data_IF_570988285775
#
_entry.id   IF_570988285775
#
_cell.length_a   1.000
_cell.length_b   1.000
_cell.length_c   1.000
_cell.angle_alpha   90.00
_cell.angle_beta   90.00
_cell.angle_gamma   90.00
#
_symmetry.space_group_name_H-M   'P 1'
#
loop_
_entity.id
_entity.type
_entity.pdbx_description
1 polymer ?
#
# COMPACT_ATOMS: atom_id res chain seq x y z
N UNK A 1 -15.16 -19.82 8.47
CA UNK A 1 -14.49 -19.52 7.46
C UNK A 1 -15.86 -18.16 6.58
N UNK A 2 -16.68 -18.90 6.00
CA UNK A 2 -17.83 -18.16 5.76
C UNK A 2 -17.99 -16.81 6.34
N UNK A 3 -18.28 -17.49 7.90
CA UNK A 3 -19.02 -16.22 8.77
C UNK A 3 -17.87 -15.34 8.99
N UNK A 4 -16.73 -15.19 8.78
CA UNK A 4 -15.80 -14.51 9.17
C UNK A 4 -15.66 -13.89 7.86
N UNK A 5 -16.00 -14.20 6.60
CA UNK A 5 -15.88 -13.20 5.76
C UNK A 5 -17.19 -12.20 5.49
N UNK A 6 -18.63 -12.65 6.17
CA UNK A 6 -19.81 -12.10 6.20
C UNK A 6 -19.50 -10.76 7.48
N UNK A 7 -18.80 -11.09 8.20
CA UNK A 7 -18.51 -10.13 9.69
C UNK A 7 -17.71 -8.81 9.03
N UNK A 8 -16.35 -9.67 8.51
CA UNK A 8 -15.68 -8.60 7.58
C UNK A 8 -16.09 -7.65 6.51
N UNK A 9 -17.02 -8.37 6.04
CA UNK A 9 -18.36 -7.24 5.08
C UNK A 9 -18.79 -6.24 5.57
N UNK A 10 -19.65 -6.69 6.86
CA UNK A 10 -20.43 -6.19 7.54
C UNK A 10 -19.65 -5.02 7.68
N UNK A 11 -18.65 -5.41 9.01
CA UNK A 11 -17.88 -4.44 9.46
C UNK A 11 -16.95 -3.12 8.60
N UNK A 12 -16.44 -3.62 7.75
CA UNK A 12 -15.96 -2.59 6.80
C UNK A 12 -16.88 -2.48 5.39
N UNK A 13 -17.78 -2.62 5.80
CA UNK A 13 -19.04 -1.88 4.53
C UNK A 13 -19.03 -0.17 4.66
N UNK A 14 -18.96 0.87 5.35
CA UNK A 14 -18.98 1.68 5.00
C UNK A 14 -17.48 2.35 4.15
N UNK A 15 -16.61 1.31 4.14
CA UNK A 15 -15.51 1.39 3.32
C UNK A 15 -15.42 1.44 1.70
N UNK A 16 -16.69 0.70 1.59
CA UNK A 16 -16.86 0.23 0.17
C UNK A 16 -17.65 1.49 -0.75
N UNK A 17 -18.33 2.62 0.11
CA UNK A 17 -17.99 4.20 -0.70
C UNK A 17 -16.83 4.83 -0.85
N UNK A 18 -15.67 4.37 -0.73
CA UNK A 18 -14.87 5.09 -0.09
C UNK A 18 -13.63 4.43 -1.48
N UNK A 19 -14.21 3.53 -2.19
CA UNK A 19 -13.54 2.59 -3.17
C UNK A 19 -13.14 1.42 -2.70
N UNK A 20 -13.03 0.54 -1.73
CA UNK A 20 -12.57 -0.38 -1.25
C UNK A 20 -13.80 -1.86 -2.12
N UNK A 21 -12.83 -2.48 -2.23
CA UNK A 21 -13.83 -3.73 -2.83
C UNK A 21 -13.53 -5.23 -2.25
N UNK A 22 -13.99 -5.90 -1.41
CA UNK A 22 -13.67 -7.28 -1.11
C UNK A 22 -14.28 -8.71 -1.80
N UNK A 23 -13.01 -8.55 -2.28
CA UNK A 23 -12.72 -9.76 -3.25
C UNK A 23 -13.53 -11.40 -2.99
N UNK A 24 -13.49 -11.24 -1.36
CA UNK A 24 -13.78 -12.64 -0.53
C UNK A 24 -12.07 -13.17 -0.17
N UNK A 25 -12.45 -14.73 0.00
CA UNK A 25 -11.45 -15.59 0.88
C UNK A 25 -10.60 -15.81 -1.02
N UNK A 26 -9.27 -15.79 -0.41
CA UNK A 26 -8.34 -16.19 -0.99
C UNK A 26 -7.16 -17.58 -0.89
N UNK A 27 -6.34 -18.33 -1.56
CA UNK A 27 -5.64 -19.22 -0.74
C UNK A 27 -4.20 -18.09 -0.87
N UNK A 28 -3.08 -18.30 -0.18
CA UNK A 28 -2.06 -17.81 -0.02
C UNK A 28 -0.89 -18.35 0.07
N UNK A 29 -1.10 -19.81 0.14
CA UNK A 29 -0.31 -20.89 0.69
C UNK A 29 -1.37 -22.51 0.40
N UNK A 30 -1.07 -22.69 -0.57
CA UNK A 30 -1.25 -24.34 -0.46
C UNK A 30 -1.12 -25.35 0.11
N UNK A 31 0.17 -25.17 0.15
CA UNK A 31 1.18 -26.17 1.08
C UNK A 31 0.65 -26.30 2.83
N UNK A 32 0.36 -25.39 3.04
CA UNK A 32 0.16 -24.90 4.60
C UNK A 32 -1.31 -24.69 4.44
N UNK A 33 -2.21 -24.69 3.11
CA UNK A 33 -3.42 -24.68 3.41
C UNK A 33 -3.75 -22.90 4.51
N UNK A 34 -3.30 -21.91 4.07
CA UNK A 34 -3.19 -20.49 4.35
C UNK A 34 -4.50 -19.80 3.51
N UNK A 35 -4.86 -19.26 3.78
CA UNK A 35 -6.09 -18.29 3.18
C UNK A 35 -5.93 -16.69 4.14
N UNK A 36 -6.26 -15.77 3.32
CA UNK A 36 -6.43 -14.77 3.49
C UNK A 36 -7.88 -13.99 2.77
N UNK A 37 -8.28 -13.03 3.22
CA UNK A 37 -9.17 -12.32 2.80
C UNK A 37 -8.52 -10.93 1.66
N UNK A 38 -8.80 -11.02 0.87
CA UNK A 38 -8.40 -10.17 -0.38
C UNK A 38 -9.50 -8.94 -0.55
N UNK A 39 -8.99 -7.82 -0.65
CA UNK A 39 -8.97 -6.54 -0.88
C UNK A 39 -8.11 -5.63 -1.84
N UNK A 40 -9.27 -5.16 -2.70
CA UNK A 40 -8.79 -3.67 -3.86
C UNK A 40 -9.34 -2.95 -3.57
N UNK A 41 -7.78 -1.78 -3.87
CA UNK A 41 -8.63 -0.19 -3.37
C UNK A 41 -7.47 0.38 -4.11
N UNK A 42 -8.16 1.93 -4.43
CA UNK A 42 -7.42 2.73 -5.12
C UNK A 42 -6.41 3.11 -4.43
N UNK A 43 -5.20 3.81 -5.28
CA UNK A 43 -4.18 4.41 -4.78
C UNK A 43 -3.72 4.94 -3.49
N UNK A 44 -5.25 6.21 -3.51
CA UNK A 44 -5.26 7.33 -2.32
C UNK A 44 -6.33 6.24 -2.02
N UNK A 45 -6.29 5.93 -0.81
CA UNK A 45 -7.19 5.24 -0.12
C UNK A 45 -6.18 5.13 1.87
N UNK A 46 -7.30 5.61 2.64
CA UNK A 46 -6.70 5.53 4.22
C UNK A 46 -6.62 3.88 4.47
N UNK A 47 -4.88 3.92 4.39
CA UNK A 47 -4.56 2.14 4.71
C UNK A 47 -5.18 1.88 6.18
N UNK A 48 -5.24 2.85 6.79
CA UNK A 48 -5.09 3.01 9.02
C UNK A 48 -6.61 2.45 9.16
N UNK A 49 -7.48 2.42 8.12
CA UNK A 49 -9.19 1.62 8.27
C UNK A 49 -9.32 0.35 7.94
N UNK A 50 -7.75 -0.20 7.52
CA UNK A 50 -8.03 -1.44 6.66
C UNK A 50 -7.05 -2.77 7.52
N UNK A 51 -7.34 -3.69 8.42
CA UNK A 51 -6.45 -4.01 9.58
C UNK A 51 -5.50 -5.24 8.67
N UNK A 52 -4.28 -5.36 8.97
CA UNK A 52 -3.61 -6.29 8.60
C UNK A 52 -3.90 -7.70 8.80
N UNK A 53 -4.65 -8.21 9.42
CA UNK A 53 -5.48 -9.49 10.06
C UNK A 53 -6.73 -9.26 10.47
N UNK A 54 -7.78 -9.95 10.46
CA UNK A 54 -9.07 -10.08 11.06
C UNK A 54 -9.53 -11.63 11.57
N UNK A 55 -10.23 -12.04 12.68
CA UNK A 55 -10.12 -12.98 13.39
C UNK A 55 -9.31 -13.91 12.78
N UNK A 56 -7.98 -13.77 12.98
CA UNK A 56 -6.76 -14.51 12.48
C UNK A 56 -6.26 -14.83 11.48
N UNK A 57 -7.22 -14.29 10.60
CA UNK A 57 -6.80 -14.30 8.68
C UNK A 57 -6.29 -13.00 8.46
N UNK A 58 -5.35 -12.92 7.98
CA UNK A 58 -4.63 -12.07 6.96
C UNK A 58 -5.50 -11.31 5.99
N UNK A 59 -4.96 -10.25 5.99
CA UNK A 59 -6.01 -9.23 4.38
C UNK A 59 -5.17 -9.50 3.74
N UNK A 60 -4.93 -9.58 2.85
CA UNK A 60 -4.34 -8.73 1.67
C UNK A 60 -4.96 -7.92 0.64
N UNK A 61 -3.91 -6.27 0.62
CA UNK A 61 -4.73 -5.12 0.00
C UNK A 61 -3.70 -5.43 -1.12
N UNK A 62 -4.32 -5.08 -2.35
CA UNK A 62 -4.79 -4.92 -3.77
C UNK A 62 -4.26 -3.54 -3.99
N UNK A 63 -4.05 -3.12 -4.92
CA UNK A 63 -3.95 -1.72 -5.86
C UNK A 63 -4.52 -1.49 -7.02
N UNK A 64 -5.48 -0.86 -7.02
CA UNK A 64 -6.03 -1.41 -8.18
C UNK A 64 -6.18 0.31 -9.08
N UNK A 65 -6.36 0.29 -10.32
CA UNK A 65 -5.97 1.63 -10.74
C UNK A 65 -4.58 2.19 -12.08
N UNK A 66 -4.17 3.05 -11.84
CA UNK A 66 -3.27 3.76 -12.50
C UNK A 66 -2.29 3.90 -10.95
N UNK A 67 -1.08 3.69 -11.11
CA UNK A 67 -0.08 4.30 -10.41
C UNK A 67 0.32 5.69 -10.02
N UNK A 68 0.47 6.03 -9.32
CA UNK A 68 1.26 7.68 -9.06
C UNK A 68 2.60 7.21 -10.24
N UNK A 69 3.05 9.05 -10.35
CA UNK A 69 4.08 8.53 -11.53
C UNK A 69 5.59 8.26 -10.59
N UNK A 70 5.33 9.13 -9.35
CA UNK A 70 6.56 8.31 -8.42
C UNK A 70 6.53 6.69 -7.64
N UNK A 71 5.64 5.99 -8.55
CA UNK A 71 5.84 5.01 -8.16
C UNK A 71 5.72 3.72 -9.76
N UNK A 72 5.72 4.76 -10.86
CA UNK A 72 5.80 3.86 -12.04
C UNK A 72 7.86 3.71 -12.29
N UNK A 73 7.91 2.85 -12.29
CA UNK A 73 9.27 2.18 -12.28
C UNK A 73 9.56 1.53 -13.68
N UNK A 74 10.57 1.62 -14.85
CA UNK A 74 10.47 1.04 -15.96
C UNK A 74 10.95 -0.75 -15.57
N UNK A 75 10.55 -1.48 -16.28
CA UNK A 75 10.32 -2.86 -15.63
C UNK A 75 11.14 -3.79 -16.76
N UNK A 76 11.38 -2.64 -17.73
CA UNK A 76 11.73 -3.42 -19.59
C UNK A 76 13.23 -3.77 -19.48
N UNK A 77 14.16 -3.24 -18.45
CA UNK A 77 15.34 -4.22 -17.76
C UNK A 77 15.03 -4.83 -17.32
N UNK A 78 15.93 -6.64 -17.68
CA UNK A 78 15.58 -7.60 -16.54
C UNK A 78 16.10 -7.97 -14.98
N UNK A 79 16.50 -6.84 -14.62
CA UNK A 79 17.48 -6.41 -13.42
C UNK A 79 17.07 -4.87 -12.67
N UNK A 80 15.55 -4.57 -13.31
CA UNK A 80 14.89 -3.83 -13.06
C UNK A 80 15.18 -3.72 -10.86
N UNK A 81 14.58 -4.78 -10.75
CA UNK A 81 13.86 -5.20 -9.40
C UNK A 81 15.27 -4.70 -8.17
N UNK A 82 16.43 -5.06 -9.32
CA UNK A 82 17.93 -5.64 -8.14
C UNK A 82 18.24 -3.11 -8.31
N UNK A 83 17.95 -2.68 -8.92
CA UNK A 83 18.39 -1.40 -9.17
C UNK A 83 16.91 -0.33 -8.17
N UNK A 84 16.18 -0.58 -8.39
CA UNK A 84 14.77 0.28 -7.86
C UNK A 84 13.91 -0.51 -7.48
N UNK A 85 13.41 0.16 -6.21
CA UNK A 85 12.54 -0.58 -5.03
C UNK A 85 11.02 0.29 -5.07
N UNK A 86 9.97 0.09 -5.76
CA UNK A 86 8.69 0.29 -5.98
C UNK A 86 8.27 1.06 -4.86
N UNK A 87 8.42 0.15 -3.36
CA UNK A 87 7.61 0.75 -2.28
C UNK A 87 8.92 1.49 -1.81
N UNK A 88 9.39 2.34 -2.30
CA UNK A 88 10.52 3.45 -1.10
C UNK A 88 10.41 3.98 -0.62
N UNK A 89 10.39 4.65 1.00
CA UNK A 89 9.37 5.71 1.79
C UNK A 89 9.87 7.10 1.39
N UNK A 90 10.95 6.91 0.34
CA UNK A 90 10.92 8.41 -0.38
C UNK A 90 10.29 8.66 -1.65
N UNK A 91 9.51 7.60 -2.16
CA UNK A 91 8.69 7.34 -3.14
C UNK A 91 7.38 8.34 -2.74
N UNK A 92 6.94 7.61 -1.69
CA UNK A 92 5.75 8.02 -0.53
C UNK A 92 5.95 9.50 -0.30
N UNK A 93 6.88 9.98 0.17
CA UNK A 93 7.37 11.64 0.87
C UNK A 93 6.89 11.82 -0.32
N UNK A 94 7.32 11.83 -1.80
CA UNK A 94 7.79 12.85 -2.99
C UNK A 94 6.09 12.59 -3.11
N UNK A 95 5.46 12.00 -3.14
CA UNK A 95 4.08 11.46 -3.39
C UNK A 95 3.09 12.86 -2.63
N UNK A 96 3.43 12.38 -1.35
CA UNK A 96 2.40 13.11 -0.31
C UNK A 96 2.89 14.70 -0.94
N UNK A 97 4.10 14.90 -0.31
CA UNK A 97 4.39 16.41 -0.76
C UNK A 97 3.57 16.75 -2.12
N UNK A 98 3.73 16.36 -2.93
CA UNK A 98 3.09 16.18 -4.60
C UNK A 98 1.70 16.72 -4.33
N UNK A 99 0.94 15.85 -3.70
CA UNK A 99 -0.26 15.64 -3.97
C UNK A 99 -1.23 15.80 -2.62
N UNK A 100 -0.94 16.29 -1.79
CA UNK A 100 -1.48 16.74 -0.17
C UNK A 100 -2.87 17.07 -0.69
N UNK A 101 -3.39 17.97 -1.59
CA UNK A 101 -4.51 18.45 -1.88
C UNK A 101 -5.13 17.43 -2.16
N UNK A 102 -5.10 16.96 -3.18
CA UNK A 102 -5.39 15.62 -3.97
C UNK A 102 -5.67 14.80 -2.31
N UNK A 103 -4.91 14.13 -2.15
CA UNK A 103 -5.12 13.11 -0.65
C UNK A 103 -6.47 13.74 -0.05
N UNK A 104 -6.18 14.60 0.56
CA UNK A 104 -7.30 15.94 1.71
C UNK A 104 -9.00 15.45 0.81
N UNK A 105 -9.09 15.95 -0.55
CA UNK A 105 -9.95 15.66 -1.17
C UNK A 105 -10.92 14.33 -1.49
N UNK A 106 -9.79 13.71 -1.71
CA UNK A 106 -9.97 12.12 -1.82
C UNK A 106 -10.51 11.11 -0.38
N UNK A 107 -9.78 11.44 0.36
CA UNK A 107 -9.87 11.16 1.88
C UNK A 107 -11.06 11.98 2.69
N UNK A 108 -11.51 12.86 2.35
CA UNK A 108 -12.18 14.21 3.24
C UNK A 108 -12.30 14.46 4.16
N UNK A 109 -10.70 14.91 4.57
CA UNK A 109 -9.91 15.01 5.50
C UNK A 109 -9.43 16.14 5.59
N UNK A 110 -9.97 17.49 5.09
CA UNK A 110 -9.25 18.58 4.61
C UNK A 110 -7.70 19.58 5.94
N UNK A 111 -8.04 19.12 7.32
CA UNK A 111 -6.77 19.84 8.18
C UNK A 111 -5.74 18.08 8.07
N UNK A 112 -5.79 16.93 6.89
CA UNK A 112 -4.66 16.50 7.33
C UNK A 112 -3.00 16.78 6.90
N UNK A 113 -2.70 16.67 7.90
CA UNK A 113 -1.23 17.20 7.75
C UNK A 113 -0.15 15.79 6.65
N UNK A 114 0.99 16.56 6.96
CA UNK A 114 1.80 15.42 5.78
C UNK A 114 1.76 14.56 6.56
N UNK A 115 1.74 14.02 8.15
CA UNK A 115 2.38 12.61 8.63
C UNK A 115 0.89 11.62 8.67
N UNK A 116 0.34 11.95 8.94
CA UNK A 116 -1.00 11.35 9.03
C UNK A 116 -1.55 10.90 7.14
N UNK A 117 -0.79 12.12 6.31
CA UNK A 117 -1.24 11.70 4.70
C UNK A 117 0.07 10.45 4.28
N UNK A 118 0.74 10.57 5.26
CA UNK A 118 2.40 9.42 4.91
C UNK A 118 1.60 8.07 5.89
N UNK A 119 0.87 7.94 6.93
CA UNK A 119 0.63 6.72 7.62
C UNK A 119 -0.61 6.32 6.44
N UNK A 120 -1.40 7.32 6.58
CA UNK A 120 -2.77 7.06 5.42
C UNK A 120 -2.54 5.96 4.15
N UNK A 121 -1.76 6.88 3.26
CA UNK A 121 -1.00 6.00 2.27
C UNK A 121 0.18 5.15 2.45
N UNK A 122 1.13 5.38 3.18
CA UNK A 122 2.09 4.24 3.42
C UNK A 122 1.48 2.83 4.62
N UNK A 123 0.44 2.05 4.02
CA UNK A 123 0.01 1.03 4.15
C UNK A 123 -0.20 0.90 6.02
N UNK A 124 -0.82 1.97 6.15
CA UNK A 124 -1.25 2.52 8.01
C UNK A 124 -0.22 2.82 8.67
N UNK A 125 1.38 3.02 8.70
CA UNK A 125 2.17 3.49 9.35
C UNK A 125 3.47 3.70 8.59
N UNK A 126 3.85 4.45 8.37
CA UNK A 126 5.29 5.25 7.74
C UNK A 126 6.15 4.72 8.05
N UNK A 127 6.53 4.82 9.78
CA UNK A 127 7.91 4.91 10.43
C UNK A 127 7.86 3.58 10.57
N UNK A 128 6.88 2.26 10.38
CA UNK A 128 7.58 1.07 10.45
C UNK A 128 7.45 0.40 9.09
N UNK A 129 6.92 0.92 8.18
CA UNK A 129 7.32 0.87 6.71
C UNK A 129 8.68 1.27 6.63
N UNK A 130 8.99 2.53 6.81
CA UNK A 130 10.05 2.94 6.78
C UNK A 130 11.62 2.05 7.54
N UNK A 131 11.20 1.95 8.69
CA UNK A 131 12.40 0.69 9.77
C UNK A 131 12.29 -0.03 8.97
N UNK A 132 11.64 -1.27 8.36
CA UNK A 132 11.26 -2.03 7.55
C UNK A 132 12.27 -2.77 6.70
N UNK A 133 12.26 -1.61 5.20
CA UNK A 133 12.99 -1.12 4.53
C UNK A 133 14.28 -0.88 4.97
N UNK A 134 14.55 0.21 5.60
CA UNK A 134 16.14 0.27 6.00
C UNK A 134 16.50 -1.23 6.40
N UNK A 135 15.95 -2.08 7.16
CA UNK A 135 16.52 -3.23 7.73
C UNK A 135 16.16 -4.27 6.23
N UNK A 136 15.58 -4.11 5.63
CA UNK A 136 15.63 -5.05 4.03
C UNK A 136 16.79 -4.39 3.47
N UNK A 137 17.54 -3.10 3.26
CA UNK A 137 18.10 -2.55 2.24
C UNK A 137 19.68 -3.47 3.27
N UNK A 138 19.74 -3.51 4.61
CA UNK A 138 20.57 -3.79 5.14
C UNK A 138 21.12 -5.36 5.03
N UNK A 139 20.31 -5.70 4.96
CA UNK A 139 19.98 -7.87 4.12
C UNK A 139 20.18 -7.79 3.13
N UNK A 140 20.60 -6.68 2.12
CA UNK A 140 20.52 -7.15 0.77
C UNK A 140 19.38 -7.71 -0.02
N UNK A 141 18.62 -7.71 0.68
CA UNK A 141 16.89 -8.10 0.27
C UNK A 141 16.35 -7.24 -1.03
N UNK A 142 16.44 -5.55 -0.74
CA UNK A 142 15.78 -4.69 -1.53
C UNK A 142 17.00 -3.79 -2.14
N UNK A 143 17.59 -2.85 -3.00
CA UNK A 143 18.38 -2.28 -3.35
C UNK A 143 18.02 -0.38 -2.35
N UNK A 144 18.98 0.02 -2.26
CA UNK A 144 18.93 1.51 -1.72
C UNK A 144 17.91 2.65 -2.61
N UNK A 145 16.95 3.41 -2.04
CA UNK A 145 16.60 4.30 -2.87
C UNK A 145 18.15 5.48 -3.77
N UNK A 146 18.12 5.39 -5.10
CA UNK A 146 18.78 6.34 -5.63
C UNK A 146 17.89 7.30 -6.54
N UNK A 147 17.88 8.61 -5.89
CA UNK A 147 17.68 9.83 -6.58
C UNK A 147 18.05 10.37 -7.47
N UNK A 148 19.22 9.57 -8.52
CA UNK A 148 19.91 10.41 -9.43
C UNK A 148 18.76 9.77 -10.94
N UNK A 149 18.40 8.46 -9.97
CA UNK A 149 17.35 7.46 -11.38
C UNK A 149 16.06 8.17 -11.95
N UNK A 150 15.60 8.68 -10.75
CA UNK A 150 14.32 9.26 -11.17
C UNK A 150 14.02 10.38 -11.86
N UNK A 151 15.10 11.57 -12.07
CA UNK A 151 15.36 12.81 -12.52
C UNK A 151 15.91 12.84 -13.87
N UNK A 152 16.06 11.53 -14.83
CA UNK A 152 16.28 11.66 -15.91
C UNK A 152 15.25 11.19 -16.70
N UNK A 153 13.76 10.84 -15.86
CA UNK A 153 12.90 10.54 -16.83
C UNK A 153 11.80 11.79 -16.72
N UNK A 154 11.89 12.89 -15.96
CA UNK A 154 11.06 13.89 -16.25
C UNK A 154 11.11 15.01 -17.57
#
# INVERSE_FOLDING_TARGET
MLQILTRFKEKYKPLLKKGLVIEGMVVIDHARRKNAISVSKPFIFDNRNIPKSFDGIQVKKRITGEMPVEFQIDRSQPDWHKREYIWAPERFEQFVDRAIVEIREKLGEADLNREEALDAICFGDFEEHSRKVKRLIREGKVPSYNKANNLATA
#
